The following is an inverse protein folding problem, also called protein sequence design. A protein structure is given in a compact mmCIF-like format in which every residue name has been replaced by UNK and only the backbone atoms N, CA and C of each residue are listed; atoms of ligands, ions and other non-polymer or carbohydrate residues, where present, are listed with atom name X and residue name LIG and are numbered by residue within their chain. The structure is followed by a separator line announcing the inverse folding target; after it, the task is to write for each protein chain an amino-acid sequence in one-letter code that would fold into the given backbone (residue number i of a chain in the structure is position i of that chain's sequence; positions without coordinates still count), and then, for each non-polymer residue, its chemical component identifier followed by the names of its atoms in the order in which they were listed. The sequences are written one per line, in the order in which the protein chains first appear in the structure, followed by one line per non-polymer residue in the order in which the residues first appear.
data_IF_650312220004
#
_entry.id   IF_650312220004
#
_cell.length_a   1.000
_cell.length_b   1.000
_cell.length_c   1.000
_cell.angle_alpha   90.00
_cell.angle_beta   90.00
_cell.angle_gamma   90.00
#
_symmetry.space_group_name_H-M   'P 1'
#
loop_
_entity.id
_entity.type
_entity.pdbx_description
1 polymer ?
#
# COMPACT_ATOMS: atom_id res chain seq x y z
N UNK A 1 -8.29 5.29 -16.21
CA UNK A 1 -7.56 5.43 -15.19
C UNK A 1 -7.05 6.04 -14.20
N UNK A 2 -7.18 6.52 -12.53
CA UNK A 2 -6.24 7.39 -12.25
C UNK A 2 -5.37 6.56 -11.27
N UNK A 3 -4.11 7.33 -10.83
CA UNK A 3 -3.50 6.51 -9.69
C UNK A 3 -3.42 8.24 -8.26
N UNK A 4 -3.75 7.82 -7.28
CA UNK A 4 -3.51 8.69 -6.12
C UNK A 4 -2.81 8.30 -5.24
N UNK A 5 -2.17 9.11 -4.77
CA UNK A 5 -1.23 8.83 -3.09
C UNK A 5 -2.07 9.49 -1.95
N UNK A 6 -1.67 8.40 -1.07
CA UNK A 6 -3.10 8.80 0.09
C UNK A 6 -1.66 8.18 1.35
N UNK A 7 -2.25 9.00 2.26
CA UNK A 7 -1.78 8.38 3.72
C UNK A 7 -2.62 7.88 4.95
N UNK A 8 -2.49 6.21 5.58
CA UNK A 8 -2.85 5.78 6.58
C UNK A 8 -2.22 5.90 7.79
N UNK A 9 -2.68 5.74 8.60
CA UNK A 9 -2.29 6.26 10.20
C UNK A 9 -2.45 4.42 10.42
N UNK A 10 -1.19 4.11 10.72
CA UNK A 10 -1.15 2.45 11.33
C UNK A 10 -1.45 2.35 12.94
N UNK A 11 -1.48 1.33 13.64
CA UNK A 11 -2.21 1.03 14.99
C UNK A 11 -1.23 1.66 16.20
N UNK A 12 0.18 1.48 15.58
CA UNK A 12 1.04 2.83 16.33
C UNK A 12 1.01 3.97 16.36
N UNK A 13 0.09 4.70 15.04
CA UNK A 13 0.51 6.12 14.58
C UNK A 13 1.23 6.91 13.67
N UNK A 14 2.47 5.30 12.86
CA UNK A 14 2.96 5.31 12.11
C UNK A 14 2.13 6.23 10.71
N UNK A 15 2.77 6.70 9.93
CA UNK A 15 2.21 7.35 8.85
C UNK A 15 2.82 6.56 7.58
N UNK A 16 1.70 6.02 7.37
CA UNK A 16 2.13 4.78 5.52
C UNK A 16 1.48 5.86 4.72
N UNK A 17 2.79 5.71 3.73
CA UNK A 17 2.72 6.65 2.29
C UNK A 17 1.86 5.08 1.08
N UNK A 18 0.13 5.59 0.86
CA UNK A 18 -0.37 4.47 -0.24
C UNK A 18 -0.49 5.00 -1.52
N UNK A 19 -0.37 3.83 -1.90
CA UNK A 19 -0.39 4.38 -3.40
C UNK A 19 -1.59 3.64 -3.57
N UNK A 20 -2.57 3.91 -5.01
CA UNK A 20 -3.43 3.75 -5.85
C UNK A 20 -3.99 3.84 -7.45
N UNK A 21 -4.45 2.90 -7.69
CA UNK A 21 -4.60 2.93 -9.48
C UNK A 21 -6.07 2.23 -9.49
N UNK A 22 -6.62 3.23 -9.73
CA UNK A 22 -7.70 3.28 -10.25
C UNK A 22 -8.60 2.85 -11.43
N UNK A 23 -9.10 2.13 -11.42
CA UNK A 23 -10.04 1.63 -13.21
C UNK A 23 -11.17 2.58 -12.95
N UNK A 24 -11.44 3.21 -14.47
CA UNK A 24 -12.60 4.14 -14.33
C UNK A 24 -13.80 3.39 -14.18
N UNK A 25 -14.51 3.30 -12.80
CA UNK A 25 -15.94 3.10 -12.55
C UNK A 25 -15.84 2.30 -11.36
N UNK A 26 -16.68 1.20 -10.94
CA UNK A 26 -16.51 -0.10 -9.52
C UNK A 26 -15.30 -0.75 -10.03
N UNK A 27 -13.93 -1.12 -9.37
CA UNK A 27 -13.48 -2.43 -9.75
C UNK A 27 -13.64 -3.67 -9.78
N UNK A 28 -13.52 -4.88 -10.36
CA UNK A 28 -13.96 -6.02 -10.77
C UNK A 28 -13.01 -6.67 -9.46
N UNK A 29 -12.35 -6.09 -9.14
CA UNK A 29 -11.57 -6.79 -7.35
C UNK A 29 -10.34 -5.59 -7.43
N UNK A 30 -9.78 -5.83 -6.35
CA UNK A 30 -8.99 -5.10 -5.48
C UNK A 30 -7.88 -6.25 -5.70
N UNK A 31 -6.36 -5.52 -6.08
CA UNK A 31 -4.90 -6.24 -5.76
C UNK A 31 -4.25 -5.42 -4.91
N UNK A 32 -4.26 -6.06 -3.87
CA UNK A 32 -3.16 -5.71 -3.08
C UNK A 32 -1.66 -5.86 -3.50
N UNK A 33 -0.57 -5.23 -3.49
CA UNK A 33 0.75 -5.21 -3.52
C UNK A 33 1.84 -5.29 -2.34
N UNK A 34 2.56 -6.21 -2.13
CA UNK A 34 3.30 -6.25 -0.91
C UNK A 34 5.00 -6.27 -2.13
N UNK A 35 5.38 -5.45 -1.69
CA UNK A 35 6.76 -5.31 -2.32
C UNK A 35 7.58 -5.73 -1.60
N UNK A 36 8.71 -5.95 -2.05
CA UNK A 36 9.55 -6.93 -1.59
C UNK A 36 11.05 -5.75 -1.08
N UNK A 37 11.70 -6.83 -0.34
CA UNK A 37 13.20 -5.81 0.46
C UNK A 37 13.82 -4.92 -0.59
N UNK A 38 14.31 -3.99 0.03
CA UNK A 38 15.05 -2.53 -0.82
C UNK A 38 14.23 -2.46 -1.91
N UNK A 39 12.63 -2.46 -1.68
CA UNK A 39 11.61 -2.08 -2.83
C UNK A 39 10.75 -0.96 -2.46
N UNK A 40 9.90 -0.38 -3.07
CA UNK A 40 8.69 0.53 -2.93
C UNK A 40 7.48 0.40 -3.58
N UNK A 41 6.72 0.63 -3.55
CA UNK A 41 5.35 1.08 -4.09
C UNK A 41 5.49 1.23 -5.53
N UNK A 42 6.84 2.40 -5.81
CA UNK A 42 6.37 2.83 -6.75
C UNK A 42 6.90 1.87 -8.35
N UNK A 43 7.85 0.93 -7.86
CA UNK A 43 7.93 -0.16 -8.96
C UNK A 43 6.97 -0.40 -9.49
N UNK A 44 5.83 -0.82 -8.85
CA UNK A 44 4.78 -1.64 -9.41
C UNK A 44 3.77 -0.68 -10.19
N UNK A 45 4.38 0.39 -10.92
CA UNK A 45 3.79 1.55 -11.55
C UNK A 45 3.16 0.70 -12.92
N UNK A 46 4.07 0.15 -13.83
CA UNK A 46 3.86 -0.36 -14.88
C UNK A 46 2.60 -1.35 -14.77
N UNK A 47 2.93 -2.43 -13.71
CA UNK A 47 2.00 -3.05 -13.34
C UNK A 47 0.12 -2.87 -13.14
N UNK A 48 0.55 -1.85 -11.98
CA UNK A 48 -0.51 -1.28 -11.17
C UNK A 48 -1.46 -0.67 -12.50
N UNK A 49 -0.83 -0.19 -13.32
CA UNK A 49 -1.21 0.89 -14.21
C UNK A 49 -2.63 -0.01 -15.36
N UNK A 50 -1.06 -1.35 -15.90
CA UNK A 50 -1.70 -1.78 -16.63
C UNK A 50 -3.14 -3.04 -15.76
N UNK A 51 -3.13 -3.35 -14.78
CA UNK A 51 -3.89 -3.87 -14.23
C UNK A 51 -5.77 -2.44 -14.01
N UNK A 52 -5.39 -1.37 -13.58
CA UNK A 52 -6.28 -0.64 -13.83
C UNK A 52 -7.12 -0.32 -14.75
N UNK A 53 -6.14 -0.20 -15.73
CA UNK A 53 -6.81 -0.08 -17.13
C UNK A 53 -7.87 -1.29 -17.84
N UNK A 54 -7.63 -2.39 -16.95
CA UNK A 54 -8.58 -3.91 -17.32
C UNK A 54 -9.36 -3.65 -16.20
N UNK A 55 -9.77 -2.82 -15.27
CA UNK A 55 -11.10 -2.68 -14.31
C UNK A 55 -10.42 -2.90 -13.19
N UNK A 56 -9.52 -3.43 -12.53
CA UNK A 56 -8.81 -3.71 -11.36
C UNK A 56 -8.80 -2.43 -10.69
N UNK A 57 -8.59 -2.31 -9.13
CA UNK A 57 -8.27 -1.39 -8.46
C UNK A 57 -6.33 -1.91 -8.02
N UNK A 58 -5.41 -1.53 -7.80
CA UNK A 58 -4.37 -1.63 -7.09
C UNK A 58 -4.42 -1.07 -5.95
N UNK A 59 -3.91 -1.39 -5.21
CA UNK A 59 -3.24 -0.44 -3.81
C UNK A 59 -1.83 -1.62 -3.25
N UNK A 60 -1.16 -0.42 -2.84
CA UNK A 60 0.33 -0.97 -2.14
C UNK A 60 0.87 0.47 -1.57
N UNK A 61 1.02 0.11 -0.38
CA UNK A 61 1.91 0.69 0.64
C UNK A 61 3.35 0.94 0.81
N UNK A 62 4.20 1.69 1.12
CA UNK A 62 5.52 1.98 1.40
C UNK A 62 5.83 0.77 2.87
N UNK A 63 6.48 -0.09 2.82
CA UNK A 63 6.58 -0.16 3.97
C UNK A 63 7.54 0.88 4.88
N UNK A 64 7.26 -0.06 6.55
CA UNK A 64 8.36 0.96 7.11
C UNK A 64 9.82 1.02 7.06
N UNK A 65 10.35 1.98 6.78
CA UNK A 65 11.55 2.09 6.84
C UNK A 65 12.20 2.14 5.09
N UNK A 66 10.84 1.97 4.59
CA UNK A 66 11.15 2.53 2.44
C UNK A 66 10.20 2.88 2.07
N UNK A 67 10.85 3.36 1.23
CA UNK A 67 9.81 4.29 0.04
C UNK A 67 9.83 5.82 1.12
N UNK A 68 8.49 6.40 0.31
CA UNK A 68 8.13 7.34 1.31
C UNK A 68 7.34 7.27 2.38
N UNK A 69 7.41 5.91 3.30
CA UNK A 69 7.25 6.42 4.88
C UNK A 69 8.11 6.55 5.50
N UNK A 70 9.21 6.38 5.28
CA UNK A 70 10.63 6.55 6.01
C UNK A 70 10.32 8.68 6.32
N UNK A 71 10.43 8.33 7.39
CA UNK A 71 10.63 10.36 7.97
C UNK A 71 12.11 10.68 8.12
N UNK A 72 12.96 9.83 8.38
CA UNK A 72 14.54 10.66 7.64
C UNK A 72 15.35 9.26 6.91
N UNK A 73 16.38 9.96 6.54
CA UNK A 73 17.32 8.86 5.72
C UNK A 73 17.85 7.95 6.70
N UNK A 74 18.37 8.04 8.03
CA UNK A 74 18.82 6.55 9.02
C UNK A 74 17.79 5.62 9.37
N UNK A 75 16.33 5.66 8.55
CA UNK A 75 15.49 4.99 8.81
C UNK A 75 15.26 3.99 7.99
N UNK A 76 16.22 4.45 6.76
CA UNK A 76 16.12 3.14 5.62
C UNK A 76 16.54 2.34 5.63
N UNK A 77 15.72 1.51 5.59
CA UNK A 77 15.94 -0.69 5.87
C UNK A 77 15.58 -0.45 7.07
N UNK A 78 15.13 -0.08 8.05
CA UNK A 78 14.95 -0.46 9.53
C UNK A 78 13.31 -0.21 9.62
N UNK A 79 13.24 -1.68 10.03
CA UNK A 79 11.07 -1.70 10.09
C UNK A 79 11.22 -0.58 11.57
N UNK A 80 11.80 -1.62 12.81
CA UNK A 80 11.05 -1.41 14.03
C UNK A 80 12.60 -2.16 15.07
N UNK A 81 12.44 -1.34 16.35
CA UNK A 81 13.33 -2.08 17.43
C UNK A 81 12.97 -3.35 18.06
N UNK A 82 11.47 -3.15 18.40
CA UNK A 82 10.36 -4.02 19.11
C UNK A 82 9.81 -4.83 17.93
N UNK A 83 9.14 -5.85 17.92
CA UNK A 83 8.07 -6.24 17.10
C UNK A 83 8.14 -6.04 15.36
N UNK A 84 9.05 -5.48 15.12
CA UNK A 84 8.76 -5.38 13.82
C UNK A 84 8.18 -5.97 13.00
N UNK A 85 8.12 -7.44 12.95
CA UNK A 85 7.57 -8.46 11.98
C UNK A 85 5.96 -8.33 12.14
N UNK A 86 5.49 -8.09 13.38
CA UNK A 86 3.90 -7.55 13.56
C UNK A 86 3.46 -6.26 13.35
N UNK A 87 4.51 -5.67 13.38
CA UNK A 87 4.06 -4.69 12.53
C UNK A 87 3.88 -4.60 11.33
N UNK A 88 4.80 -4.88 10.34
CA UNK A 88 4.33 -4.77 8.85
C UNK A 88 3.30 -5.51 8.40
N UNK A 89 2.77 -6.78 9.63
CA UNK A 89 1.78 -7.48 9.31
C UNK A 89 0.62 -6.47 9.46
N UNK A 90 0.47 -6.32 10.58
CA UNK A 90 -0.48 -4.89 10.95
C UNK A 90 -0.84 -3.71 10.04
N UNK A 91 0.38 -3.45 9.16
CA UNK A 91 0.32 -2.07 8.44
C UNK A 91 -0.51 -2.75 7.13
N UNK A 92 -0.49 -3.93 6.32
CA UNK A 92 -1.27 -4.84 5.73
C UNK A 92 -2.26 -4.99 5.80
N UNK A 93 -2.73 -5.29 7.60
CA UNK A 93 -4.17 -5.30 7.59
C UNK A 93 -4.35 -3.99 7.57
N UNK A 94 -3.88 -3.07 8.10
CA UNK A 94 -4.46 -1.25 7.95
C UNK A 94 -4.86 -0.90 6.48
N UNK A 95 -4.16 -1.53 5.59
CA UNK A 95 -4.45 -1.23 4.05
C UNK A 95 -5.65 -1.87 3.42
N UNK A 96 -5.69 -3.46 4.40
CA UNK A 96 -6.75 -4.39 3.78
C UNK A 96 -8.02 -3.71 4.42
N UNK A 97 -8.65 -3.21 5.32
CA UNK A 97 -9.65 -2.43 6.25
C UNK A 97 -9.45 -1.03 5.34
N UNK A 98 -8.42 -0.57 4.91
CA UNK A 98 -9.10 0.83 4.05
C UNK A 98 -9.85 0.43 2.68
N UNK A 99 -9.30 -0.61 2.00
CA UNK A 99 -10.05 -1.31 1.00
C UNK A 99 -11.15 -1.78 1.57
N UNK A 100 -11.23 -2.43 2.11
CA UNK A 100 -12.81 -2.80 2.33
C UNK A 100 -13.89 -2.03 2.96
N UNK A 101 -13.40 -0.99 3.49
CA UNK A 101 -14.00 0.40 3.45
C UNK A 101 -14.43 1.08 2.33
N UNK A 102 -13.05 1.23 1.17
CA UNK A 102 -14.02 2.03 0.28
C UNK A 102 -14.83 1.19 -0.89
N UNK A 103 -14.49 -0.54 -1.23
CA UNK A 103 -15.24 -0.94 -1.93
C UNK A 103 -15.56 -2.49 -1.08
N UNK A 104 -16.74 -1.83 -0.12
CA UNK A 104 -17.37 -3.14 0.41
C UNK A 104 -17.77 -4.54 -0.44
N UNK A 105 -17.08 -5.61 -0.24
CA UNK A 105 -17.90 -6.62 -0.79
C UNK A 105 -17.15 -7.29 -2.42
N UNK A 106 -16.07 -6.31 -2.74
CA UNK A 106 -15.28 -6.10 -3.57
C UNK A 106 -14.50 -7.55 -3.75
N UNK A 107 -14.00 -8.50 -4.70
CA UNK A 107 -13.27 -9.33 -4.50
C UNK A 107 -11.71 -9.24 -4.15
N UNK A 108 -11.26 -9.54 -2.91
CA UNK A 108 -9.77 -9.38 -2.89
C UNK A 108 -8.36 -10.28 -3.13
#
# INVERSE_FOLDING_TARGET
MRSELATLTAVDGRALALRRWLPDGPPRAVIQVVHGMAEHSGRYERFATAAAVAGFAVVADDYRGYGATIAALDECGHIDDVDGWSLVLDDLGTVRADVEAAWPGAPF
#
